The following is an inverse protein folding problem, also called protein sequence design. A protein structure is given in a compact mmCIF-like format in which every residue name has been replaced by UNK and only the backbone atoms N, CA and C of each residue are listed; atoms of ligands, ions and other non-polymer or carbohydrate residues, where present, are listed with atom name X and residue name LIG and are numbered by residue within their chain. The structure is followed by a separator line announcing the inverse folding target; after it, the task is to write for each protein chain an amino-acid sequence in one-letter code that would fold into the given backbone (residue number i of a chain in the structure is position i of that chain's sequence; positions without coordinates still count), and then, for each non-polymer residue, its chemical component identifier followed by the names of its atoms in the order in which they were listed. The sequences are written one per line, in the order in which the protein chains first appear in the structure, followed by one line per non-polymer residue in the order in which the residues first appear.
data_IF_081432851614
#
_entry.id   IF_081432851614
#
_cell.length_a   1.000
_cell.length_b   1.000
_cell.length_c   1.000
_cell.angle_alpha   90.00
_cell.angle_beta   90.00
_cell.angle_gamma   90.00
#
_symmetry.space_group_name_H-M   'P 1'
#
loop_
_entity.id
_entity.type
_entity.pdbx_description
1 polymer ?
#
# COMPACT_ATOMS: atom_id res chain seq x y z
N UNK A 1 14.86 6.05 21.80
CA UNK A 1 15.25 7.20 21.47
C UNK A 1 16.52 7.95 20.92
N UNK A 2 15.80 8.59 19.38
CA UNK A 2 17.01 8.49 18.67
C UNK A 2 18.22 9.55 19.19
N UNK A 3 19.33 9.39 19.63
CA UNK A 3 20.46 10.50 20.00
C UNK A 3 20.86 11.55 18.27
N UNK A 4 20.58 12.21 17.89
CA UNK A 4 21.60 12.66 17.36
C UNK A 4 22.56 13.64 17.59
N UNK A 5 23.81 12.56 16.79
CA UNK A 5 25.33 12.18 16.71
C UNK A 5 26.17 13.64 16.47
N UNK A 6 26.56 15.12 17.29
CA UNK A 6 27.06 16.07 16.39
C UNK A 6 28.36 15.87 17.38
N UNK A 7 29.38 16.20 15.86
CA UNK A 7 30.66 15.36 16.05
C UNK A 7 31.67 16.61 15.64
N UNK A 8 32.08 16.78 16.79
CA UNK A 8 32.84 18.11 16.98
C UNK A 8 34.27 18.07 16.47
N UNK A 9 34.91 18.13 14.98
CA UNK A 9 36.51 17.62 14.61
C UNK A 9 37.55 18.54 15.89
N UNK A 10 37.69 18.38 16.60
CA UNK A 10 39.44 18.18 17.38
C UNK A 10 39.62 17.41 18.12
N UNK A 11 38.78 16.89 19.21
CA UNK A 11 39.43 16.67 20.44
C UNK A 11 38.00 15.68 20.84
N UNK A 12 38.63 14.51 21.50
CA UNK A 12 37.51 13.04 21.59
C UNK A 12 36.97 13.00 22.65
N UNK A 13 35.53 14.02 22.69
CA UNK A 13 34.55 13.64 23.34
C UNK A 13 33.22 13.39 22.95
N UNK A 14 32.63 12.42 23.56
CA UNK A 14 31.42 12.31 23.36
C UNK A 14 30.23 12.63 24.58
N UNK A 15 29.21 13.21 23.82
CA UNK A 15 28.64 13.90 25.53
C UNK A 15 27.46 13.27 25.06
N UNK A 16 26.24 12.10 25.60
CA UNK A 16 25.25 12.11 25.66
C UNK A 16 23.99 12.92 26.52
N UNK A 17 23.60 13.78 25.67
CA UNK A 17 22.50 14.91 26.28
C UNK A 17 21.24 14.05 26.78
N UNK A 18 20.88 13.68 27.51
CA UNK A 18 19.34 13.11 27.47
C UNK A 18 18.43 14.19 28.22
N UNK A 19 18.58 15.50 28.52
CA UNK A 19 18.05 16.42 28.49
C UNK A 19 18.27 17.94 28.78
N UNK A 20 18.11 18.83 27.71
CA UNK A 20 18.21 19.95 27.22
C UNK A 20 19.56 20.77 27.82
N UNK A 21 20.25 20.82 28.13
CA UNK A 21 21.82 21.17 28.96
C UNK A 21 22.98 20.68 28.33
N UNK A 22 23.88 21.48 27.64
CA UNK A 22 25.12 21.55 26.95
C UNK A 22 26.06 22.19 28.33
N UNK A 23 26.63 21.64 29.13
CA UNK A 23 27.31 21.99 29.87
C UNK A 23 29.56 22.27 29.30
N UNK A 24 29.62 23.49 29.42
CA UNK A 24 31.23 23.19 28.50
C UNK A 24 32.06 24.00 29.69
N UNK A 25 33.36 23.63 30.39
CA UNK A 25 33.79 24.35 31.13
C UNK A 25 35.39 24.41 30.57
N UNK A 26 35.86 25.51 30.20
CA UNK A 26 37.56 25.72 30.06
C UNK A 26 37.53 26.84 30.89
N UNK A 27 38.98 27.13 30.93
CA UNK A 27 39.63 28.20 31.72
C UNK A 27 40.33 29.32 31.10
N UNK A 28 40.21 29.63 29.58
CA UNK A 28 40.75 30.64 28.65
C UNK A 28 40.54 31.39 27.47
N UNK A 29 39.21 30.61 27.02
CA UNK A 29 38.51 31.23 25.94
C UNK A 29 37.36 31.82 25.76
N UNK A 30 37.28 32.53 24.45
CA UNK A 30 35.85 32.69 24.34
C UNK A 30 35.57 31.36 22.98
N UNK A 31 34.15 31.21 22.67
CA UNK A 31 33.44 29.97 21.82
C UNK A 31 32.52 30.55 21.68
N UNK A 32 31.93 30.86 20.20
CA UNK A 32 30.36 30.79 20.03
C UNK A 32 29.67 29.42 19.51
N UNK A 33 28.82 29.56 20.02
CA UNK A 33 28.08 28.47 19.46
C UNK A 33 26.96 28.95 19.13
N UNK A 34 26.74 28.73 17.62
CA UNK A 34 25.34 29.12 16.90
C UNK A 34 24.28 27.29 16.85
N UNK A 35 23.61 27.68 17.23
CA UNK A 35 22.46 26.86 16.92
C UNK A 35 21.19 27.81 16.37
N UNK A 36 20.70 26.90 14.94
CA UNK A 36 19.30 27.89 14.62
C UNK A 36 18.07 27.15 15.54
N UNK A 37 17.42 28.32 15.99
CA UNK A 37 15.74 28.32 16.24
C UNK A 37 16.13 28.11 17.87
N UNK A 38 17.22 28.68 18.77
CA UNK A 38 16.79 28.39 20.08
C UNK A 38 17.76 30.03 20.65
N UNK A 39 16.71 30.90 21.29
CA UNK A 39 17.01 32.16 22.17
C UNK A 39 18.19 31.62 22.93
N UNK A 40 19.19 32.13 23.25
CA UNK A 40 20.29 31.44 24.46
C UNK A 40 20.30 32.67 25.10
N UNK A 41 19.51 32.52 26.58
CA UNK A 41 19.78 32.97 27.29
C UNK A 41 21.08 32.57 28.52
N UNK A 42 22.10 33.90 28.65
CA UNK A 42 23.14 33.40 29.48
C UNK A 42 23.64 33.99 30.36
N UNK A 43 24.06 33.35 31.49
CA UNK A 43 23.95 33.70 32.93
C UNK A 43 25.86 32.93 33.47
N UNK A 44 26.54 33.68 34.39
CA UNK A 44 27.51 33.47 35.20
C UNK A 44 27.28 32.76 36.08
N UNK A 45 27.41 31.28 36.79
CA UNK A 45 27.27 30.89 38.14
C UNK A 45 28.64 30.58 38.67
N UNK A 46 29.32 31.29 39.74
CA UNK A 46 30.83 31.40 39.58
C UNK A 46 31.80 31.08 38.57
N UNK A 47 32.53 29.72 38.74
CA UNK A 47 33.42 29.80 37.06
C UNK A 47 33.15 29.53 36.09
N UNK A 48 31.37 29.26 36.49
CA UNK A 48 31.11 28.20 34.44
C UNK A 48 30.33 29.24 34.07
N UNK A 49 30.32 29.50 32.76
CA UNK A 49 29.31 30.36 31.60
C UNK A 49 27.90 28.99 31.91
N UNK A 50 26.70 29.63 32.33
CA UNK A 50 25.68 28.45 32.23
C UNK A 50 24.51 29.15 30.93
N UNK A 51 24.31 28.01 29.94
CA UNK A 51 23.94 28.55 28.59
C UNK A 51 22.45 28.17 28.99
N UNK A 52 21.28 28.80 28.89
CA UNK A 52 20.01 28.61 29.14
C UNK A 52 19.13 28.26 27.65
N UNK A 53 19.22 27.41 26.81
CA UNK A 53 18.64 27.27 25.46
C UNK A 53 17.25 27.20 25.72
N UNK A 54 16.53 28.59 25.56
CA UNK A 54 14.76 28.51 25.49
C UNK A 54 14.10 27.73 23.93
N UNK A 55 13.68 27.32 23.93
CA UNK A 55 13.51 26.46 22.60
C UNK A 55 12.25 27.39 22.49
N UNK A 56 12.73 28.45 22.33
CA UNK A 56 11.13 29.45 21.03
C UNK A 56 10.76 28.28 20.28
N UNK A 57 9.71 28.33 19.71
CA UNK A 57 8.54 27.47 18.95
C UNK A 57 9.26 27.81 18.07
N UNK A 58 10.09 27.45 17.43
CA UNK A 58 10.24 28.10 15.73
C UNK A 58 9.74 27.25 15.32
N UNK A 59 8.24 27.41 14.54
CA UNK A 59 7.40 27.01 13.27
C UNK A 59 8.51 26.93 12.54
N UNK A 60 9.42 25.10 11.95
CA UNK A 60 10.24 24.73 11.94
C UNK A 60 10.09 25.04 10.52
N UNK A 61 11.22 25.65 10.14
CA UNK A 61 11.26 26.23 8.37
C UNK A 61 10.53 25.16 7.61
N UNK A 62 9.82 25.55 7.15
CA UNK A 62 9.00 24.12 6.20
C UNK A 62 9.62 23.47 5.83
N UNK A 63 9.56 21.86 5.27
CA UNK A 63 10.33 21.24 4.65
C UNK A 63 10.45 21.26 3.63
N UNK A 64 11.83 21.53 3.17
CA UNK A 64 12.20 21.94 1.13
C UNK A 64 12.09 20.91 0.46
N UNK A 65 11.55 19.88 0.85
CA UNK A 65 11.58 18.51 -0.39
C UNK A 65 10.44 17.46 0.41
N UNK A 66 9.16 17.27 -0.78
CA UNK A 66 8.58 16.15 -0.34
C UNK A 66 9.21 15.13 0.38
N UNK A 67 10.13 14.64 0.09
CA UNK A 67 10.87 13.49 1.33
C UNK A 67 11.07 13.87 3.14
N UNK A 68 11.56 15.45 2.89
CA UNK A 68 11.22 15.72 4.13
C UNK A 68 10.07 15.90 4.52
N UNK A 69 9.14 16.22 4.05
CA UNK A 69 7.78 16.11 4.61
C UNK A 69 7.23 15.06 4.79
N UNK A 70 7.71 13.77 3.79
CA UNK A 70 7.32 12.60 4.08
C UNK A 70 8.04 11.63 5.49
N UNK A 71 8.86 12.47 5.72
CA UNK A 71 9.97 11.94 6.65
C UNK A 71 9.40 12.52 8.22
N UNK A 72 9.11 13.68 8.19
CA UNK A 72 8.55 14.57 9.54
C UNK A 72 6.99 13.76 9.72
N UNK A 73 6.40 13.50 8.76
CA UNK A 73 5.54 12.74 8.76
C UNK A 73 5.19 10.93 9.84
N UNK A 74 6.48 10.58 9.74
CA UNK A 74 7.06 9.47 9.88
C UNK A 74 7.00 9.23 11.40
N UNK A 75 8.22 10.61 11.52
CA UNK A 75 8.36 10.75 12.77
C UNK A 75 6.80 10.98 13.71
N UNK A 76 6.24 11.45 13.06
CA UNK A 76 4.85 12.26 14.21
C UNK A 76 4.02 11.34 14.35
N UNK A 77 3.68 10.33 13.23
CA UNK A 77 3.34 9.03 13.36
C UNK A 77 3.55 7.78 14.56
N UNK A 78 4.70 7.88 14.30
CA UNK A 78 5.62 6.71 15.35
C UNK A 78 5.40 7.01 16.84
N UNK A 79 4.35 6.13 17.51
CA UNK A 79 4.18 6.02 18.00
C UNK A 79 3.91 4.47 18.53
N UNK A 80 4.38 3.93 20.10
CA UNK A 80 3.83 2.15 19.76
C UNK A 80 3.90 1.60 19.09
N UNK A 81 3.35 0.54 19.04
CA UNK A 81 3.26 -0.45 17.63
C UNK A 81 4.06 0.09 16.22
N UNK A 82 3.02 1.00 15.99
CA UNK A 82 3.36 1.90 14.87
C UNK A 82 4.77 2.36 14.55
N UNK A 83 5.55 2.43 15.52
CA UNK A 83 7.38 2.90 15.57
C UNK A 83 7.72 2.02 15.28
N UNK A 84 7.29 0.59 15.54
CA UNK A 84 8.27 -0.48 15.50
C UNK A 84 8.01 -0.76 14.14
N UNK A 85 6.88 -0.77 13.73
CA UNK A 85 6.40 -1.23 11.95
C UNK A 85 6.79 -0.82 11.05
N UNK A 86 6.80 1.32 11.02
CA UNK A 86 7.35 2.25 10.39
C UNK A 86 8.90 1.87 10.23
N UNK A 87 9.97 1.47 11.20
CA UNK A 87 11.00 1.36 11.73
C UNK A 87 11.62 0.04 10.49
N UNK A 88 10.84 -1.09 11.07
CA UNK A 88 11.22 -2.39 10.54
C UNK A 88 10.61 -2.28 8.37
N UNK A 89 9.55 -1.76 8.21
CA UNK A 89 9.16 -1.13 6.62
C UNK A 89 10.63 -0.46 5.64
N UNK A 90 10.85 0.54 6.97
CA UNK A 90 11.69 1.68 6.30
C UNK A 90 12.92 0.77 5.80
N UNK A 91 13.49 0.21 7.23
CA UNK A 91 14.76 -0.58 6.65
C UNK A 91 14.46 -1.71 5.35
N UNK A 92 13.45 -2.57 5.55
CA UNK A 92 13.43 -2.97 4.28
C UNK A 92 13.18 -2.40 3.10
N UNK A 93 12.83 -0.75 3.08
CA UNK A 93 12.41 0.11 1.90
C UNK A 93 14.07 0.31 1.46
N UNK A 94 14.91 0.90 2.56
CA UNK A 94 15.97 1.37 1.93
C UNK A 94 17.26 -0.24 2.01
N UNK A 95 17.21 -1.13 2.03
CA UNK A 95 17.68 -2.36 1.88
C UNK A 95 17.63 -3.12 0.10
N UNK A 96 16.31 -2.49 0.05
CA UNK A 96 15.89 -2.55 -1.46
C UNK A 96 16.33 -1.58 -2.66
N UNK A 97 16.26 -0.15 -1.87
CA UNK A 97 17.46 0.31 -2.92
C UNK A 97 18.80 0.28 -2.80
N UNK A 98 19.30 -0.61 -2.23
CA UNK A 98 21.02 -1.10 -2.20
C UNK A 98 21.20 -2.33 -2.74
N UNK A 99 20.27 -2.61 -3.11
CA UNK A 99 20.40 -4.85 -4.02
C UNK A 99 20.55 -4.61 -5.31
N UNK A 100 21.37 -3.55 -6.12
CA UNK A 100 21.39 -2.97 -7.96
C UNK A 100 20.09 -2.99 -8.38
N UNK A 101 18.80 -3.37 -8.15
CA UNK A 101 17.98 -2.61 -8.91
C UNK A 101 17.29 -1.58 -9.21
N UNK A 102 18.24 -0.56 -9.10
CA UNK A 102 17.71 0.55 -9.78
C UNK A 102 17.40 0.93 -11.11
N UNK A 103 16.77 0.22 -12.24
CA UNK A 103 16.34 -0.02 -13.16
C UNK A 103 14.63 0.19 -12.92
N UNK A 104 14.51 -1.24 -12.23
CA UNK A 104 13.59 -2.10 -11.74
C UNK A 104 12.56 -1.02 -10.53
N UNK A 105 13.49 -0.27 -9.85
CA UNK A 105 12.65 1.14 -9.06
C UNK A 105 12.38 2.07 -9.81
N UNK A 106 13.23 2.56 -10.63
CA UNK A 106 12.82 3.82 -11.12
C UNK A 106 11.59 3.53 -12.51
N UNK A 107 11.30 2.35 -12.62
CA UNK A 107 10.53 1.77 -13.28
C UNK A 107 9.15 1.90 -12.48
N UNK A 108 9.14 1.65 -11.02
CA UNK A 108 8.14 1.66 -10.00
C UNK A 108 7.71 3.18 -9.96
N UNK A 109 8.69 4.06 -10.13
CA UNK A 109 8.46 5.52 -9.58
C UNK A 109 7.28 6.10 -10.24
N UNK A 110 7.00 5.53 -11.38
CA UNK A 110 6.28 5.94 -13.14
C UNK A 110 4.51 5.61 -12.36
N UNK A 111 4.41 5.20 -11.42
CA UNK A 111 2.97 4.30 -10.42
C UNK A 111 2.61 5.53 -10.04
N UNK A 112 0.78 5.76 -10.30
CA UNK A 112 -0.17 6.67 -10.39
C UNK A 112 0.00 6.81 -8.57
N UNK A 113 0.55 5.80 -7.68
CA UNK A 113 0.60 5.99 -6.37
C UNK A 113 1.57 5.15 -4.95
N UNK A 114 1.71 6.10 -4.17
CA UNK A 114 3.42 5.98 -3.06
C UNK A 114 2.75 3.72 -2.86
N UNK A 115 1.89 3.78 -2.81
CA UNK A 115 1.54 2.10 -2.69
C UNK A 115 1.73 0.93 -4.15
N UNK A 116 1.81 1.51 -4.69
CA UNK A 116 1.78 0.92 -6.28
C UNK A 116 3.29 0.77 -6.65
N UNK A 117 3.88 1.99 -5.88
CA UNK A 117 5.83 2.11 -5.83
C UNK A 117 6.12 0.50 -5.42
N UNK A 118 6.00 0.89 -4.55
CA UNK A 118 6.42 -0.44 -3.85
C UNK A 118 5.84 -2.00 -3.74
N UNK A 119 4.65 -1.82 -4.45
CA UNK A 119 4.13 -3.27 -4.92
C UNK A 119 4.57 -3.79 -5.98
N UNK A 120 4.98 -2.63 -6.92
CA UNK A 120 5.83 -2.61 -8.64
C UNK A 120 7.02 -3.21 -8.06
N UNK A 121 8.09 -2.62 -7.38
CA UNK A 121 9.00 -2.88 -6.89
C UNK A 121 9.23 -4.32 -6.15
N UNK A 122 8.42 -4.58 -5.06
CA UNK A 122 8.26 -5.51 -4.81
C UNK A 122 7.91 -7.17 -5.56
N UNK A 123 7.09 -6.88 -6.64
CA UNK A 123 7.23 -7.68 -7.64
C UNK A 123 7.55 -7.34 -8.68
N UNK A 124 9.07 -7.21 -9.26
CA UNK A 124 10.00 -7.49 -9.72
C UNK A 124 10.89 -8.48 -9.23
N UNK A 125 11.15 -9.24 -10.77
CA UNK A 125 11.99 -10.41 -10.59
C UNK A 125 13.31 -10.18 -10.03
N UNK A 126 14.15 -9.01 -9.91
CA UNK A 126 15.27 -9.28 -9.46
C UNK A 126 15.22 -8.96 -7.71
N UNK A 127 14.43 -8.53 -7.16
CA UNK A 127 14.26 -8.48 -6.24
C UNK A 127 13.37 -9.77 -5.06
N UNK A 128 12.83 -10.42 -5.59
CA UNK A 128 12.07 -11.76 -5.31
C UNK A 128 12.94 -12.81 -5.30
N UNK A 129 13.91 -13.07 -5.83
CA UNK A 129 15.27 -14.13 -5.57
C UNK A 129 15.70 -13.63 -4.28
N UNK A 130 16.51 -12.61 -3.78
CA UNK A 130 17.12 -13.14 -2.10
C UNK A 130 15.67 -13.15 -1.31
N UNK A 131 14.63 -12.77 -1.61
CA UNK A 131 13.63 -13.03 -0.43
C UNK A 131 12.99 -14.16 -0.89
N UNK A 132 13.20 -14.93 -1.88
CA UNK A 132 12.66 -16.65 -1.67
C UNK A 132 13.75 -17.66 -1.00
N UNK A 133 14.71 -16.89 -0.75
CA UNK A 133 15.79 -17.54 0.73
C UNK A 133 15.51 -17.54 1.70
N UNK A 134 14.64 -16.99 2.62
CA UNK A 134 14.25 -16.37 4.11
C UNK A 134 12.36 -17.50 4.17
N UNK A 135 12.15 -17.14 2.75
CA UNK A 135 10.23 -17.34 2.66
C UNK A 135 10.07 -17.91 1.15
N UNK A 136 10.59 -18.85 0.53
CA UNK A 136 10.26 -19.53 -0.56
C UNK A 136 9.21 -19.17 -1.22
N UNK A 137 7.86 -18.89 -0.58
CA UNK A 137 6.58 -18.77 -1.19
C UNK A 137 6.16 -16.96 -1.38
N UNK A 138 7.42 -16.18 -0.88
CA UNK A 138 7.19 -14.96 -0.44
C UNK A 138 7.14 -13.97 -2.38
N UNK A 139 7.77 -14.26 -3.36
CA UNK A 139 7.33 -14.49 -5.18
C UNK A 139 6.24 -14.64 -5.42
N UNK A 140 5.47 -15.88 -4.67
CA UNK A 140 4.20 -16.16 -4.96
C UNK A 140 2.85 -15.73 -4.39
N UNK A 141 3.30 -15.12 -3.65
CA UNK A 141 2.07 -14.12 -2.82
C UNK A 141 2.16 -13.08 -2.99
N UNK A 142 3.36 -12.59 -3.86
CA UNK A 142 3.83 -10.70 -4.23
C UNK A 142 2.79 -10.51 -5.74
N UNK A 143 2.91 -11.98 -6.28
CA UNK A 143 2.62 -11.99 -7.71
C UNK A 143 1.13 -12.40 -7.06
N UNK A 144 0.41 -13.03 -6.26
CA UNK A 144 -1.00 -13.08 -6.22
C UNK A 144 -1.35 -12.07 -5.89
N UNK A 145 -1.14 -11.31 -5.10
CA UNK A 145 -1.25 -9.81 -4.57
C UNK A 145 -1.57 -8.94 -5.18
N UNK A 146 -0.40 -8.78 -6.49
CA UNK A 146 -0.33 -8.05 -7.70
C UNK A 146 -1.38 -8.55 -8.71
N UNK A 147 -1.66 -9.70 -8.85
CA UNK A 147 -2.77 -10.26 -9.85
C UNK A 147 -4.36 -10.55 -9.80
N UNK A 148 -4.44 -10.34 -8.27
CA UNK A 148 -5.90 -10.23 -7.44
C UNK A 148 -6.01 -8.35 -7.78
N UNK A 149 -5.64 -7.68 -7.69
CA UNK A 149 -5.40 -5.69 -8.01
C UNK A 149 -5.87 -6.08 -9.05
N UNK A 150 -5.02 -6.54 -9.76
CA UNK A 150 -5.03 -6.17 -11.59
C UNK A 150 -6.76 -6.72 -12.32
N UNK A 151 -6.82 -7.67 -11.43
CA UNK A 151 -8.12 -8.02 -12.06
C UNK A 151 -9.70 -7.45 -11.52
N UNK A 152 -9.14 -6.91 -9.93
CA UNK A 152 -10.44 -6.08 -9.52
C UNK A 152 -10.76 -4.87 -10.07
N UNK A 153 -9.45 -4.02 -10.64
CA UNK A 153 -9.13 -2.82 -11.47
C UNK A 153 -10.12 -3.36 -12.83
N UNK A 154 -9.88 -4.49 -13.54
CA UNK A 154 -9.88 -4.61 -15.07
C UNK A 154 -11.63 -4.15 -15.30
N UNK A 155 -11.83 -3.99 -16.73
CA UNK A 155 -13.06 -3.90 -17.24
C UNK A 155 -13.88 -2.51 -15.97
N UNK A 156 -13.76 -1.44 -16.08
CA UNK A 156 -14.26 -0.41 -15.31
C UNK A 156 -14.16 -0.64 -13.91
N UNK A 157 -13.33 -1.60 -13.08
CA UNK A 157 -12.91 -1.66 -11.65
C UNK A 157 -13.72 -2.23 -10.81
N UNK A 158 -14.03 -2.21 -9.53
CA UNK A 158 -15.28 -2.63 -8.52
C UNK A 158 -15.53 -1.91 -7.68
N UNK A 159 -17.18 -1.33 -7.35
CA UNK A 159 -17.57 -0.53 -7.20
C UNK A 159 -18.53 -0.66 -5.49
N UNK A 160 -18.44 0.32 -4.19
CA UNK A 160 -19.34 0.05 -3.23
C UNK A 160 -20.37 -0.71 -3.15
N UNK A 161 -21.45 -1.42 -2.31
CA UNK A 161 -22.70 -1.59 -2.22
C UNK A 161 -23.67 -0.78 -2.20
N UNK A 162 -22.98 0.71 -1.49
CA UNK A 162 -24.08 1.54 -2.50
C UNK A 162 -24.36 2.21 -3.51
N UNK A 163 -23.00 2.10 -4.94
CA UNK A 163 -23.39 2.49 -5.72
C UNK A 163 -24.22 1.66 -6.44
N UNK A 164 -23.68 -0.19 -6.00
CA UNK A 164 -24.60 -0.99 -6.84
C UNK A 164 -26.43 -1.07 -6.54
N UNK A 165 -26.19 -0.54 -5.10
CA UNK A 165 -28.01 0.02 -4.53
C UNK A 165 -28.49 1.08 -5.95
N UNK A 166 -27.90 2.26 -5.71
CA UNK A 166 -28.39 2.98 -6.54
C UNK A 166 -28.94 2.86 -8.30
N UNK A 167 -27.55 2.35 -8.64
CA UNK A 167 -27.90 1.54 -9.86
C UNK A 167 -29.06 0.79 -9.80
N UNK A 168 -29.17 -0.37 -9.29
CA UNK A 168 -30.55 -0.93 -9.00
C UNK A 168 -31.52 -0.67 -8.17
N UNK A 169 -31.87 0.14 -7.81
CA UNK A 169 -32.66 1.45 -7.67
C UNK A 169 -33.07 0.46 -5.86
N UNK A 170 -32.15 -0.52 -5.48
CA UNK A 170 -32.56 -1.61 -4.03
C UNK A 170 -31.62 -0.89 -2.50
N UNK A 171 -32.42 -1.55 -1.77
CA UNK A 171 -31.54 -1.30 -1.19
C UNK A 171 -30.20 -1.80 -1.04
N UNK A 172 -29.34 -1.57 0.38
CA UNK A 172 -27.62 -1.93 0.09
C UNK A 172 -28.00 -3.64 1.14
N UNK A 173 -29.15 -3.43 1.63
CA UNK A 173 -29.00 -5.27 2.10
C UNK A 173 -29.30 -5.94 1.37
N UNK A 174 -30.45 -5.32 -0.20
CA UNK A 174 -30.82 -6.09 -1.21
C UNK A 174 -29.59 -6.44 -2.20
N UNK A 175 -28.60 -5.50 -2.13
CA UNK A 175 -27.73 -6.46 -2.89
C UNK A 175 -26.12 -7.29 -1.90
N UNK A 176 -26.70 -7.11 -0.40
CA UNK A 176 -25.86 -8.16 0.15
C UNK A 176 -26.36 -9.36 -0.06
N UNK A 177 -27.94 -9.24 0.09
CA UNK A 177 -28.50 -10.72 -0.78
C UNK A 177 -28.25 -11.32 -1.42
N UNK A 178 -28.43 -10.62 -2.67
CA UNK A 178 -28.18 -10.97 -4.34
C UNK A 178 -26.46 -11.67 -4.46
N UNK A 179 -26.12 -11.12 -3.57
CA UNK A 179 -24.65 -11.12 -3.32
C UNK A 179 -24.46 -12.73 -2.76
N UNK A 180 -25.13 -13.31 -1.44
CA UNK A 180 -25.55 -14.21 -0.96
C UNK A 180 -26.11 -15.40 -1.43
N UNK A 181 -26.73 -15.02 -2.62
CA UNK A 181 -27.61 -16.08 -2.88
C UNK A 181 -27.42 -16.06 -4.41
N UNK A 182 -25.98 -15.68 -4.49
CA UNK A 182 -25.22 -16.09 -5.56
C UNK A 182 -25.84 -15.44 -7.17
N UNK A 183 -26.09 -14.44 -6.97
CA UNK A 183 -27.21 -13.68 -8.49
C UNK A 183 -26.36 -12.44 -8.30
N UNK A 184 -25.46 -11.60 -8.13
CA UNK A 184 -24.39 -11.06 -7.54
C UNK A 184 -23.10 -11.57 -6.97
N UNK A 185 -21.56 -11.71 -8.19
CA UNK A 185 -20.61 -11.18 -7.46
C UNK A 185 -19.98 -10.53 -7.02
N UNK A 186 -19.52 -10.29 -5.73
CA UNK A 186 -19.38 -9.85 -4.85
C UNK A 186 -17.71 -10.25 -4.68
N UNK A 187 -16.66 -9.33 -4.21
CA UNK A 187 -15.13 -9.34 -3.87
C UNK A 187 -14.93 -9.31 -2.97
N UNK A 188 -14.46 -10.47 -1.78
CA UNK A 188 -14.08 -9.53 -0.32
C UNK A 188 -12.99 -9.00 -0.48
N UNK A 189 -12.31 -7.76 -0.12
CA UNK A 189 -11.55 -6.75 -0.21
C UNK A 189 -10.91 -6.51 1.25
N UNK A 190 -11.69 -7.45 2.55
CA UNK A 190 -11.07 -7.86 3.72
C UNK A 190 -11.82 -7.52 4.86
N UNK A 191 -11.94 -8.07 5.96
CA UNK A 191 -12.90 -7.53 7.09
C UNK A 191 -14.47 -8.62 6.16
N UNK A 192 -15.32 -7.32 6.43
CA UNK A 192 -16.88 -7.26 6.25
C UNK A 192 -17.08 -6.92 4.90
N UNK A 193 -16.06 -6.02 4.35
CA UNK A 193 -16.03 -5.44 2.83
C UNK A 193 -16.48 -6.02 1.61
N UNK A 194 -16.98 -5.76 0.44
CA UNK A 194 -17.35 -6.58 -0.52
C UNK A 194 -17.09 -5.33 -1.45
N UNK A 195 -16.96 -5.56 -3.04
CA UNK A 195 -16.56 -4.59 -4.16
C UNK A 195 -17.36 -5.68 -4.61
N UNK A 196 -17.91 -4.79 -5.79
CA UNK A 196 -18.76 -5.48 -6.91
C UNK A 196 -18.07 -5.28 -8.14
N UNK A 197 -17.63 -6.11 -8.77
CA UNK A 197 -17.51 -5.68 -10.59
C UNK A 197 -18.24 -4.41 -11.51
N UNK A 198 -17.49 -3.35 -11.98
CA UNK A 198 -18.57 -2.71 -12.52
C UNK A 198 -19.02 -3.39 -13.68
N UNK A 199 -18.60 -4.09 -14.30
CA UNK A 199 -19.00 -5.25 -15.51
C UNK A 199 -20.37 -5.47 -15.50
N UNK A 200 -20.66 -5.68 -14.24
CA UNK A 200 -22.41 -6.66 -14.18
C UNK A 200 -23.26 -5.61 -14.32
N UNK A 201 -22.71 -4.46 -14.43
CA UNK A 201 -24.17 -3.54 -14.10
C UNK A 201 -24.13 -2.98 -15.69
N UNK A 202 -25.00 -2.94 -16.32
CA UNK A 202 -25.17 -1.55 -17.28
C UNK A 202 -26.85 -0.95 -17.36
N UNK A 203 -26.91 0.05 -18.01
CA UNK A 203 -28.13 1.43 -18.27
C UNK A 203 -29.40 0.66 -17.64
N UNK A 204 -29.57 -0.82 -17.92
CA UNK A 204 -30.71 -1.61 -17.99
C UNK A 204 -30.99 -2.46 -16.61
N UNK A 205 -29.97 -2.79 -15.80
CA UNK A 205 -29.81 -3.11 -14.92
C UNK A 205 -28.56 -4.24 -14.61
N UNK A 206 -28.83 -5.63 -14.46
CA UNK A 206 -27.79 -6.28 -14.42
C UNK A 206 -27.64 -6.82 -15.36
N UNK A 207 -26.12 -7.31 -16.29
CA UNK A 207 -25.72 -8.11 -17.39
C UNK A 207 -27.16 -9.22 -17.74
N UNK A 208 -27.12 -9.59 -18.90
CA UNK A 208 -28.38 -10.98 -19.19
C UNK A 208 -27.57 -12.18 -18.86
N UNK A 209 -28.29 -12.57 -18.07
CA UNK A 209 -27.76 -14.65 -18.26
C UNK A 209 -26.59 -14.53 -16.90
N UNK A 210 -26.14 -13.31 -16.08
CA UNK A 210 -25.28 -13.80 -15.29
C UNK A 210 -25.35 -14.58 -14.09
N UNK A 211 -26.96 -14.65 -13.71
CA UNK A 211 -27.51 -15.80 -12.66
C UNK A 211 -26.97 -16.86 -12.86
N UNK A 212 -27.21 -17.42 -14.10
CA UNK A 212 -26.89 -18.59 -14.62
C UNK A 212 -25.97 -19.30 -14.46
N UNK A 213 -24.67 -18.14 -14.67
CA UNK A 213 -23.14 -18.57 -15.27
C UNK A 213 -22.97 -18.36 -13.80
N UNK A 214 -23.32 -17.52 -12.72
CA UNK A 214 -22.74 -17.66 -11.81
C UNK A 214 -23.23 -18.75 -10.58
N UNK A 215 -24.40 -19.21 -11.02
CA UNK A 215 -24.77 -20.70 -10.51
C UNK A 215 -23.67 -21.71 -11.16
N UNK A 216 -24.05 -22.03 -12.31
CA UNK A 216 -22.86 -22.69 -12.86
C UNK A 216 -21.45 -23.09 -12.43
N UNK A 217 -20.73 -21.69 -11.66
CA UNK A 217 -19.71 -21.44 -11.20
C UNK A 217 -19.59 -21.52 -9.67
N UNK A 218 -20.99 -21.87 -8.84
CA UNK A 218 -21.05 -21.97 -7.96
C UNK A 218 -19.97 -22.23 -6.63
N UNK A 219 -18.90 -23.97 -6.86
CA UNK A 219 -18.15 -24.50 -6.46
C UNK A 219 -16.96 -23.57 -6.92
N UNK A 220 -16.70 -22.74 -7.64
CA UNK A 220 -15.66 -22.03 -7.78
C UNK A 220 -15.29 -20.64 -6.27
N UNK A 221 -14.59 -20.11 -5.92
CA UNK A 221 -14.54 -18.87 -4.85
C UNK A 221 -14.47 -17.56 -5.73
N UNK A 222 -14.71 -16.37 -5.24
CA UNK A 222 -14.99 -15.43 -5.78
C UNK A 222 -14.06 -14.84 -7.41
N UNK A 223 -12.76 -14.86 -6.31
CA UNK A 223 -11.52 -14.55 -7.20
C UNK A 223 -11.54 -15.26 -8.48
N UNK A 224 -11.72 -17.14 -8.68
CA UNK A 224 -11.65 -17.83 -9.76
C UNK A 224 -13.09 -17.37 -10.67
N UNK A 225 -14.07 -16.80 -10.42
CA UNK A 225 -15.55 -16.62 -10.84
C UNK A 225 -14.82 -15.22 -11.54
N UNK A 226 -14.21 -14.39 -11.06
CA UNK A 226 -13.62 -13.30 -11.52
C UNK A 226 -12.76 -13.31 -12.62
N UNK A 227 -12.02 -13.99 -12.15
CA UNK A 227 -10.91 -14.41 -13.26
C UNK A 227 -11.79 -14.85 -14.54
N UNK A 228 -11.74 -15.75 -14.13
CA UNK A 228 -12.98 -16.76 -15.47
C UNK A 228 -13.55 -15.36 -16.74
N UNK A 229 -14.04 -14.32 -16.04
CA UNK A 229 -15.11 -13.49 -16.79
C UNK A 229 -13.97 -12.48 -17.25
N UNK A 230 -13.08 -12.15 -16.63
CA UNK A 230 -12.24 -11.06 -17.32
C UNK A 230 -10.53 -11.80 -17.99
N UNK A 231 -10.68 -13.23 -18.21
CA UNK A 231 -9.58 -13.47 -18.57
C UNK A 231 -9.80 -14.39 -20.02
N UNK A 232 -9.22 -13.97 -21.07
CA UNK A 232 -9.07 -14.95 -22.09
C UNK A 232 -9.07 -16.78 -22.06
N UNK A 233 -10.76 -17.27 -22.94
CA UNK A 233 -10.96 -18.32 -22.93
C UNK A 233 -10.40 -18.93 -24.75
N UNK A 234 -10.09 -20.63 -24.78
CA UNK A 234 -9.93 -20.85 -25.47
C UNK A 234 -11.13 -21.42 -26.29
N UNK A 235 -11.84 -22.10 -25.49
CA UNK A 235 -13.29 -22.14 -25.74
C UNK A 235 -14.18 -21.11 -26.67
N UNK A 236 -13.51 -19.77 -26.14
CA UNK A 236 -14.46 -18.63 -26.47
C UNK A 236 -13.24 -17.76 -27.35
N UNK A 237 -12.44 -18.93 -28.64
CA UNK A 237 -11.91 -18.30 -29.23
C UNK A 237 -10.56 -17.43 -29.31
N UNK A 238 -10.05 -17.66 -27.62
CA UNK A 238 -9.53 -16.43 -27.07
C UNK A 238 -9.92 -14.89 -26.66
N UNK A 239 -11.20 -15.03 -27.06
CA UNK A 239 -12.03 -13.87 -26.25
C UNK A 239 -12.33 -13.72 -24.91
N UNK A 240 -12.66 -13.17 -24.49
CA UNK A 240 -13.10 -12.98 -22.55
C UNK A 240 -14.86 -13.53 -22.34
N UNK A 241 -15.38 -14.16 -22.00
CA UNK A 241 -16.48 -14.28 -21.52
C UNK A 241 -17.15 -12.91 -21.56
N UNK A 242 -16.52 -11.88 -21.23
CA UNK A 242 -17.30 -10.65 -21.20
C UNK A 242 -17.55 -9.54 -22.12
N UNK A 243 -16.88 -10.25 -23.39
CA UNK A 243 -17.14 -9.50 -24.98
C UNK A 243 -18.44 -10.55 -25.69
N UNK A 244 -18.63 -11.60 -25.10
CA UNK A 244 -19.48 -12.57 -25.57
C UNK A 244 -20.64 -12.18 -24.88
N UNK A 245 -21.11 -11.73 -23.77
CA UNK A 245 -21.75 -11.01 -22.52
C UNK A 245 -22.18 -9.74 -23.46
N UNK A 246 -21.66 -9.26 -23.86
CA UNK A 246 -21.98 -7.79 -24.50
C UNK A 246 -22.60 -7.90 -25.90
N UNK A 247 -22.25 -9.14 -26.22
CA UNK A 247 -22.65 -9.52 -27.68
C UNK A 247 -24.40 -10.10 -27.30
N UNK A 248 -24.86 -10.25 -26.29
CA UNK A 248 -26.00 -11.30 -26.10
C UNK A 248 -25.85 -12.73 -26.12
N UNK A 249 -24.59 -12.69 -25.93
CA UNK A 249 -24.19 -14.27 -25.91
C UNK A 249 -23.86 -14.74 -24.98
N UNK A 250 -25.14 -14.93 -23.88
CA UNK A 250 -25.04 -15.42 -22.79
C UNK A 250 -24.90 -17.13 -22.71
N UNK A 251 -24.93 -17.58 -23.79
CA UNK A 251 -25.07 -19.06 -23.61
C UNK A 251 -24.34 -19.87 -24.21
N UNK A 252 -23.31 -19.14 -24.69
CA UNK A 252 -21.81 -20.02 -25.09
C UNK A 252 -20.93 -19.74 -23.74
N UNK A 253 -21.32 -18.21 -23.20
CA UNK A 253 -20.57 -18.46 -22.16
C UNK A 253 -21.20 -19.05 -21.04
N UNK A 254 -22.14 -19.41 -20.75
CA UNK A 254 -22.49 -20.81 -19.95
C UNK A 254 -22.25 -21.53 -20.10
N UNK A 255 -22.62 -22.64 -21.75
CA UNK A 255 -21.70 -24.08 -21.81
C UNK A 255 -20.15 -23.84 -21.34
N UNK A 256 -19.51 -23.35 -21.75
CA UNK A 256 -18.04 -22.55 -20.90
C UNK A 256 -17.93 -22.57 -19.41
N UNK A 257 -18.59 -22.10 -18.49
CA UNK A 257 -18.76 -21.96 -17.26
C UNK A 257 -18.95 -23.09 -16.63
N UNK A 258 -20.17 -24.43 -17.53
CA UNK A 258 -20.21 -25.48 -16.98
C UNK A 258 -19.65 -26.71 -16.86
N UNK A 259 -18.58 -26.21 -18.37
CA UNK A 259 -17.39 -27.14 -18.54
C UNK A 259 -16.18 -26.71 -17.68
N UNK A 260 -16.48 -25.36 -17.15
CA UNK A 260 -15.24 -25.19 -16.54
C UNK A 260 -15.50 -25.76 -14.93
N UNK A 261 -16.66 -25.71 -14.48
CA UNK A 261 -16.90 -26.58 -13.49
C UNK A 261 -16.24 -28.05 -13.28
N UNK A 262 -16.36 -28.78 -14.16
CA UNK A 262 -16.21 -30.06 -14.31
C UNK A 262 -14.55 -30.06 -14.26
N UNK A 263 -13.56 -29.26 -14.42
CA UNK A 263 -12.03 -29.67 -14.47
C UNK A 263 -11.91 -28.75 -13.20
N UNK A 264 -12.19 -28.23 -12.74
CA UNK A 264 -11.35 -28.05 -11.07
C UNK A 264 -11.91 -28.58 -10.31
N UNK A 265 -12.04 -29.71 -10.39
CA UNK A 265 -12.19 -30.71 -8.92
C UNK A 265 -11.14 -31.89 -9.63
N UNK A 266 -9.99 -31.46 -10.09
CA UNK A 266 -9.13 -32.62 -10.45
C UNK A 266 -7.19 -31.98 -9.79
#
# INVERSE_FOLDING_TARGET
MRADLFKLKKHNYVFLCRSHALELKTPKKRYRIALKGFTPESEFSGTHLVITLRAQLCVAAPPESELDRATLRVVHAAKGWKRVFLTRAMNAVVDLTERNAERSLEAATTAPSDWEVLLRALSSTDLVEPMSVSDPLAGARLRGIHARRELLHAEGGAIPASEVAEILGISRQAVDKRRQTGTLLGISVGGHAYRYPAWQFEQSGIVSGLERILKALAHHDDWMKLAFFVNPNDRLRGETPLVYLRRGDSQSVLDVAESYAEHGAA
#
